data_IF_669737274898
#
_entry.id   IF_669737274898
#
_cell.length_a   1.000
_cell.length_b   1.000
_cell.length_c   1.000
_cell.angle_alpha   90.00
_cell.angle_beta   90.00
_cell.angle_gamma   90.00
#
_symmetry.space_group_name_H-M   'P 1'
#
loop_
_entity.id
_entity.type
_entity.pdbx_description
1 polymer ?
#
# COMPACT_ATOMS: atom_id res chain seq x y z
N UNK A 1 60.54 17.44 9.49
CA UNK A 1 59.96 17.75 8.39
C UNK A 1 58.59 16.47 8.50
N UNK A 2 58.61 15.13 9.41
CA UNK A 2 57.43 14.38 9.63
C UNK A 2 56.57 14.44 10.48
N UNK A 3 56.47 15.00 11.33
CA UNK A 3 55.65 15.16 12.66
C UNK A 3 53.86 15.24 12.59
N UNK A 4 53.55 16.07 11.72
CA UNK A 4 52.27 16.65 11.76
C UNK A 4 51.05 15.93 11.02
N UNK A 5 51.93 14.74 10.18
CA UNK A 5 50.44 13.99 9.42
C UNK A 5 50.22 12.66 10.13
N UNK A 6 50.69 12.32 11.08
CA UNK A 6 49.93 11.43 11.66
C UNK A 6 48.82 11.66 12.30
N UNK A 7 48.82 12.92 13.62
CA UNK A 7 47.36 13.39 14.24
C UNK A 7 46.81 13.96 12.87
N UNK A 8 46.67 14.41 12.09
CA UNK A 8 46.02 14.42 10.76
C UNK A 8 45.02 12.89 9.97
N UNK A 9 46.04 12.35 9.84
CA UNK A 9 45.71 10.94 9.29
C UNK A 9 44.53 10.22 10.42
N UNK A 10 45.41 10.23 11.49
CA UNK A 10 44.08 9.50 12.71
C UNK A 10 42.55 10.85 13.04
N UNK A 11 42.91 11.44 12.30
CA UNK A 11 41.75 12.84 12.81
C UNK A 11 40.50 12.32 11.77
N UNK A 12 41.47 12.33 10.24
CA UNK A 12 40.24 11.85 9.32
C UNK A 12 39.80 10.45 9.03
N UNK A 13 40.76 9.39 9.75
CA UNK A 13 40.10 8.21 9.72
C UNK A 13 38.77 8.32 10.54
N UNK A 14 38.84 8.42 11.43
CA UNK A 14 37.68 8.82 12.59
C UNK A 14 36.64 9.05 12.42
N UNK A 15 37.09 10.33 11.80
CA UNK A 15 35.28 11.18 11.00
C UNK A 15 34.54 10.51 9.95
N UNK A 16 35.45 9.50 8.94
CA UNK A 16 35.42 8.41 7.90
C UNK A 16 34.42 7.31 8.40
N UNK A 17 35.03 6.82 9.78
CA UNK A 17 34.01 5.97 10.21
C UNK A 17 32.75 6.08 11.01
N UNK A 18 32.74 7.15 11.29
CA UNK A 18 31.16 7.55 12.20
C UNK A 18 30.15 7.85 11.01
N UNK A 19 30.22 8.32 9.52
CA UNK A 19 29.48 8.60 8.73
C UNK A 19 28.63 7.09 8.34
N UNK A 20 29.28 5.65 8.19
CA UNK A 20 28.65 4.55 7.61
C UNK A 20 27.77 4.23 8.82
N UNK A 21 27.19 4.65 9.58
CA UNK A 21 26.02 3.93 10.60
C UNK A 21 24.16 4.61 10.26
N UNK A 22 24.12 5.23 9.80
CA UNK A 22 22.62 5.62 9.32
C UNK A 22 22.15 5.40 7.75
N UNK A 23 21.99 4.23 7.57
CA UNK A 23 21.10 3.22 6.46
C UNK A 23 20.70 2.02 6.70
N UNK A 24 19.44 2.00 7.81
CA UNK A 24 18.83 0.57 7.84
C UNK A 24 17.08 1.41 7.59
N UNK A 25 16.99 2.15 6.40
CA UNK A 25 15.27 2.26 6.22
C UNK A 25 15.01 1.67 4.79
N UNK A 26 14.95 0.73 4.93
CA UNK A 26 14.63 -0.42 3.21
C UNK A 26 13.35 -0.19 2.75
N UNK A 27 13.20 0.41 1.32
CA UNK A 27 12.87 1.31 0.86
C UNK A 27 11.03 0.19 0.54
N UNK A 28 10.32 0.91 0.34
CA UNK A 28 8.73 0.49 0.02
C UNK A 28 8.76 -0.02 -1.54
N UNK A 29 7.71 -1.02 -1.12
CA UNK A 29 7.54 -1.49 -2.96
C UNK A 29 6.19 -1.42 -3.30
N UNK A 30 6.08 -0.91 -4.82
CA UNK A 30 4.96 -1.30 -5.42
C UNK A 30 4.18 -2.67 -5.49
N UNK A 31 5.16 -3.38 -4.94
CA UNK A 31 4.77 -4.93 -5.54
C UNK A 31 4.25 -5.75 -3.99
N UNK A 32 3.75 -6.77 -4.33
CA UNK A 32 3.39 -7.51 -2.67
C UNK A 32 4.77 -8.76 -3.03
N UNK A 33 4.36 -9.52 -2.10
CA UNK A 33 5.88 -10.74 -1.89
C UNK A 33 5.45 -11.34 -2.81
N UNK A 34 4.38 -11.37 -3.90
CA UNK A 34 4.65 -12.90 -5.03
C UNK A 34 4.92 -12.00 -6.29
N UNK A 35 4.94 -10.99 -6.04
CA UNK A 35 6.08 -10.15 -7.62
C UNK A 35 4.15 -9.54 -7.81
N UNK A 36 3.38 -9.46 -7.65
CA UNK A 36 2.97 -8.45 -8.74
C UNK A 36 2.27 -7.27 -8.09
N UNK A 37 2.25 -6.32 -9.21
CA UNK A 37 1.57 -5.26 -8.80
C UNK A 37 0.80 -4.58 -7.71
N UNK A 38 0.52 -4.38 -6.20
CA UNK A 38 0.02 -3.30 -5.78
C UNK A 38 -1.25 -2.72 -6.58
N UNK A 39 -2.69 -3.17 -6.70
CA UNK A 39 -3.82 -2.95 -7.22
C UNK A 39 -4.17 -1.54 -7.02
N UNK A 40 -4.06 -0.66 -6.15
CA UNK A 40 -4.66 0.12 -5.39
C UNK A 40 -3.38 1.43 -5.44
N UNK A 41 -2.28 1.34 -6.00
CA UNK A 41 -0.98 2.42 -6.09
C UNK A 41 -0.36 2.46 -4.82
N UNK A 42 -0.71 1.54 -3.79
CA UNK A 42 -0.32 1.76 -2.33
C UNK A 42 1.08 0.94 -2.81
N UNK A 43 2.23 0.72 -1.72
CA UNK A 43 3.33 0.72 -1.38
C UNK A 43 3.12 -0.17 -0.34
N UNK A 44 3.83 -1.50 -0.37
CA UNK A 44 4.32 -2.65 0.38
C UNK A 44 5.68 -2.54 1.32
N UNK A 45 5.15 -2.89 2.93
CA UNK A 45 6.90 -2.60 3.51
C UNK A 45 7.11 -4.37 3.82
N UNK A 46 8.25 -4.42 3.50
CA UNK A 46 8.67 -5.50 4.17
C UNK A 46 9.21 -5.64 5.73
N UNK A 47 8.57 -6.66 5.90
CA UNK A 47 8.57 -7.25 7.68
C UNK A 47 9.98 -8.00 7.78
N UNK A 48 10.68 -7.03 8.87
CA UNK A 48 12.32 -7.58 9.04
C UNK A 48 12.46 -8.05 10.27
N UNK A 49 12.83 -8.89 11.19
CA UNK A 49 13.52 -8.59 12.74
C UNK A 49 12.16 -8.10 13.15
N UNK A 50 10.72 -8.48 12.73
CA UNK A 50 9.56 -8.02 13.57
C UNK A 50 9.10 -6.35 13.66
N UNK A 51 9.83 -5.83 12.59
CA UNK A 51 9.34 -4.49 12.45
C UNK A 51 8.82 -4.53 10.86
N UNK A 52 7.72 -3.06 10.27
CA UNK A 52 7.37 -2.72 9.38
C UNK A 52 7.97 -1.19 9.24
N UNK A 53 8.92 -1.30 8.46
CA UNK A 53 9.74 0.21 8.39
C UNK A 53 9.58 0.83 9.92
N UNK A 54 9.27 1.78 10.40
CA UNK A 54 9.46 2.00 11.87
C UNK A 54 9.19 1.59 12.96
N UNK A 55 7.64 0.62 12.70
CA UNK A 55 7.25 0.08 13.27
C UNK A 55 7.25 -1.24 13.81
N UNK A 56 6.38 -1.76 14.88
CA UNK A 56 6.54 -3.19 15.60
C UNK A 56 5.88 -3.90 15.22
N UNK A 57 5.68 -5.57 14.79
CA UNK A 57 4.23 -5.46 14.39
C UNK A 57 4.54 -6.65 15.53
N UNK A 58 3.84 -7.55 15.62
CA UNK A 58 3.74 -8.48 16.74
C UNK A 58 3.41 -10.11 15.36
N UNK A 59 4.27 -10.24 15.36
CA UNK A 59 4.07 -11.80 14.49
C UNK A 59 3.21 -12.60 15.00
N UNK A 60 3.14 -12.95 16.21
CA UNK A 60 2.38 -13.88 16.66
C UNK A 60 0.79 -13.89 16.41
N UNK A 61 0.22 -12.23 15.99
CA UNK A 61 -1.11 -11.85 15.97
C UNK A 61 -0.96 -12.10 14.35
N UNK A 62 -0.16 -12.30 13.49
CA UNK A 62 -0.15 -12.17 12.29
C UNK A 62 -0.31 -13.42 11.46
N UNK A 63 0.39 -14.73 12.31
CA UNK A 63 0.44 -16.01 12.24
C UNK A 63 -0.91 -16.72 12.33
N UNK A 64 -1.93 -16.07 13.25
CA UNK A 64 -3.20 -16.52 13.94
C UNK A 64 -4.13 -16.96 12.81
N UNK A 65 -4.14 -15.57 11.99
CA UNK A 65 -4.77 -15.58 10.56
C UNK A 65 -6.62 -14.48 11.42
N UNK A 66 -6.77 -14.31 10.45
CA UNK A 66 -8.13 -13.03 10.84
C UNK A 66 -9.37 -14.11 11.20
N UNK A 67 -9.81 -14.77 12.26
CA UNK A 67 -10.65 -15.61 12.06
C UNK A 67 -12.23 -15.18 12.03
N UNK A 68 -11.67 -13.65 12.29
CA UNK A 68 -13.38 -13.03 12.95
C UNK A 68 -14.33 -12.61 11.23
N UNK A 69 -15.46 -13.35 11.96
CA UNK A 69 -16.78 -13.25 10.41
C UNK A 69 -17.19 -14.52 9.50
N UNK A 70 -17.84 -14.80 8.65
CA UNK A 70 -17.85 -15.70 7.71
C UNK A 70 -18.42 -15.79 6.22
N UNK A 71 -17.99 -16.47 5.30
CA UNK A 71 -18.06 -16.16 3.67
C UNK A 71 -18.97 -15.52 4.04
N UNK A 72 -19.16 -14.62 2.74
CA UNK A 72 -20.50 -14.38 2.21
C UNK A 72 -21.16 -15.01 1.67
N UNK A 73 -22.60 -15.20 1.40
CA UNK A 73 -23.34 -16.21 0.77
C UNK A 73 -23.29 -15.43 -0.82
N UNK A 74 -23.78 -16.47 -1.90
CA UNK A 74 -23.54 -16.29 -3.24
C UNK A 74 -24.91 -14.60 -3.52
N UNK A 75 -25.88 -15.00 -2.65
CA UNK A 75 -26.92 -13.75 -2.85
C UNK A 75 -26.18 -12.33 -2.06
N UNK A 76 -25.56 -12.37 -1.16
CA UNK A 76 -24.37 -10.84 -0.30
C UNK A 76 -23.77 -10.71 -1.31
N UNK A 77 -23.10 -11.48 -2.14
CA UNK A 77 -22.05 -11.09 -2.93
C UNK A 77 -22.67 -10.59 -3.93
N UNK A 78 -23.70 -10.81 -4.15
CA UNK A 78 -24.68 -10.16 -5.86
C UNK A 78 -25.34 -9.48 -5.45
N UNK A 79 -26.03 -9.17 -4.21
CA UNK A 79 -26.16 -7.91 -3.92
C UNK A 79 -25.33 -6.75 -3.93
N UNK A 80 -24.07 -6.93 -3.58
CA UNK A 80 -23.13 -6.09 -3.35
C UNK A 80 -22.12 -5.99 -4.24
N UNK A 81 -21.99 -6.84 -5.06
CA UNK A 81 -21.40 -6.66 -6.45
C UNK A 81 -21.71 -6.23 -8.11
N UNK A 82 -22.02 -4.35 -7.82
CA UNK A 82 -22.20 -3.90 -8.68
C UNK A 82 -21.86 -2.99 -9.32
N UNK A 83 -20.72 -3.62 -9.64
CA UNK A 83 -19.62 -2.68 -9.79
C UNK A 83 -19.60 -2.72 -11.67
N UNK A 84 -19.27 -1.34 -12.05
CA UNK A 84 -19.30 -1.83 -13.39
C UNK A 84 -17.88 -1.49 -14.21
N UNK A 85 -17.23 -1.92 -14.74
CA UNK A 85 -15.84 -2.17 -15.54
C UNK A 85 -15.77 -1.66 -16.69
N UNK A 86 -14.53 -0.82 -16.79
CA UNK A 86 -14.53 -0.15 -18.43
C UNK A 86 -14.50 -0.79 -19.22
N UNK A 87 -14.35 -1.86 -19.32
CA UNK A 87 -14.55 -3.08 -20.65
C UNK A 87 -16.33 -3.30 -20.81
N UNK A 88 -17.00 -2.19 -19.63
CA UNK A 88 -18.57 -3.17 -20.21
C UNK A 88 -19.52 -4.28 -19.17
N UNK A 89 -18.13 -5.13 -18.64
CA UNK A 89 -18.35 -6.12 -17.37
C UNK A 89 -19.10 -5.54 -16.36
N UNK A 90 -20.25 -6.11 -16.10
CA UNK A 90 -21.29 -5.63 -14.96
C UNK A 90 -22.41 -4.84 -14.86
N UNK A 91 -22.21 -4.29 -16.49
CA UNK A 91 -23.78 -3.85 -17.13
C UNK A 91 -24.90 -4.51 -16.92
N UNK A 92 -25.96 -3.78 -16.02
CA UNK A 92 -27.26 -4.58 -16.22
C UNK A 92 -27.42 -4.24 -17.80
N UNK A 93 -28.58 -5.02 -17.79
CA UNK A 93 -29.90 -4.67 -18.99
C UNK A 93 -30.38 -3.70 -18.81
N UNK A 94 -30.58 -2.13 -19.57
CA UNK A 94 -31.48 -1.10 -19.69
C UNK A 94 -31.27 -0.29 -20.67
N UNK A 95 -32.00 1.04 -20.61
CA UNK A 95 -31.79 2.13 -21.79
C UNK A 95 -32.28 3.34 -20.91
N UNK A 96 -31.44 4.62 -20.89
CA UNK A 96 -32.63 6.17 -21.13
C UNK A 96 -31.74 6.70 -22.02
N UNK A 97 -32.78 7.38 -22.26
CA UNK A 97 -32.57 9.08 -23.09
C UNK A 97 -32.33 9.88 -22.19
N UNK A 98 -31.60 11.09 -23.03
CA UNK A 98 -31.27 12.24 -22.15
C UNK A 98 -32.26 13.30 -21.61
N UNK A 99 -33.36 13.20 -21.94
CA UNK A 99 -34.57 13.80 -21.80
C UNK A 99 -34.98 13.14 -20.22
N UNK A 100 -35.52 11.91 -20.34
CA UNK A 100 -36.09 11.33 -18.94
C UNK A 100 -35.09 11.51 -18.16
N UNK A 101 -33.18 11.25 -18.02
CA UNK A 101 -32.61 11.75 -17.47
C UNK A 101 -32.29 13.21 -16.63
N UNK A 102 -32.96 14.06 -17.56
CA UNK A 102 -32.94 15.34 -17.40
C UNK A 102 -34.13 16.09 -15.97
N UNK A 103 -35.01 15.19 -16.07
CA UNK A 103 -35.80 14.94 -15.30
C UNK A 103 -35.55 14.74 -13.56
N UNK A 104 -34.80 13.12 -13.61
CA UNK A 104 -34.10 12.72 -12.69
C UNK A 104 -33.39 13.91 -11.48
N UNK A 105 -32.51 14.17 -12.72
CA UNK A 105 -31.31 15.10 -12.36
C UNK A 105 -32.11 16.23 -11.30
N UNK A 106 -33.06 16.84 -12.35
CA UNK A 106 -33.61 17.72 -11.15
C UNK A 106 -34.38 17.61 -10.34
N UNK A 107 -34.68 16.28 -9.81
CA UNK A 107 -35.47 15.78 -8.79
C UNK A 107 -34.70 15.37 -7.77
N UNK A 108 -33.34 14.57 -7.95
CA UNK A 108 -32.97 13.94 -7.31
C UNK A 108 -31.53 14.79 -6.64
N UNK A 109 -30.76 15.90 -7.58
CA UNK A 109 -29.53 15.79 -8.27
C UNK A 109 -29.57 17.48 -7.65
N UNK A 110 -30.24 18.41 -7.86
CA UNK A 110 -30.01 19.23 -7.98
C UNK A 110 -29.98 20.31 -6.87
N UNK A 111 -29.69 19.94 -5.92
CA UNK A 111 -30.04 20.84 -4.22
C UNK A 111 -29.04 20.61 -3.54
#
# INVERSE_FOLDING_TARGET
MFKSYHKLLLSTTATLALISTMSMAESASHKYDNGKKVIDGGVTYPVKKGMTSVYHINETTLKGGYTFGRKPTANEIKAWDIDVMPDGTGLPEGKGSVSEGDELYEEQCTV
#
